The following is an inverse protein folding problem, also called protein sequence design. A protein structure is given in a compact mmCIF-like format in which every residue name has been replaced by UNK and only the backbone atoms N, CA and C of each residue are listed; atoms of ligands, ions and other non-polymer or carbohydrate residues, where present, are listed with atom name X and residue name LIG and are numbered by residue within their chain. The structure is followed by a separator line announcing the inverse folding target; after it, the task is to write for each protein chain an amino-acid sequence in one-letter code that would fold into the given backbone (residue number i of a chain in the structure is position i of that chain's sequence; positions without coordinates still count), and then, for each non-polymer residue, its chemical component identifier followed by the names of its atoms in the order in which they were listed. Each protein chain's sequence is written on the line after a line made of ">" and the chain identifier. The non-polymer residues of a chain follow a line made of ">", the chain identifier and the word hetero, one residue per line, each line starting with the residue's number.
data_IF_856383498764
#
_entry.id   IF_856383498764
#
_cell.length_a   1.000
_cell.length_b   1.000
_cell.length_c   1.000
_cell.angle_alpha   90.00
_cell.angle_beta   90.00
_cell.angle_gamma   90.00
#
_symmetry.space_group_name_H-M   'P 1'
#
loop_
_entity.id
_entity.type
_entity.pdbx_description
1 polymer ?
#
# COMPACT_ATOMS: atom_id res chain seq x y z
N UNK A 1 -27.15 -10.94 -0.15
CA UNK A 1 -26.30 -10.64 0.32
C UNK A 1 -24.69 -11.12 -0.33
N UNK A 2 -24.01 -10.11 -1.11
CA UNK A 2 -22.73 -10.83 -1.49
C UNK A 2 -21.97 -10.09 -1.74
N UNK A 3 -20.95 -9.78 -1.30
CA UNK A 3 -19.59 -9.05 -0.83
C UNK A 3 -18.98 -8.84 -1.99
N UNK A 4 -19.01 -7.74 -2.79
CA UNK A 4 -18.92 -7.64 -3.97
C UNK A 4 -16.62 -8.29 -4.11
N UNK A 5 -16.61 -8.96 -5.11
CA UNK A 5 -15.00 -9.63 -5.07
C UNK A 5 -14.13 -8.74 -5.19
N UNK A 6 -13.15 -8.43 -4.35
CA UNK A 6 -12.16 -7.79 -4.74
C UNK A 6 -11.66 -7.40 -5.98
N UNK A 7 -11.69 -6.59 -6.62
CA UNK A 7 -10.85 -6.37 -7.85
C UNK A 7 -9.67 -6.54 -8.27
N UNK A 8 -9.20 -6.88 -9.60
CA UNK A 8 -8.58 -7.46 -10.19
C UNK A 8 -6.36 -6.56 -9.90
N UNK A 9 -6.59 -5.80 -8.91
CA UNK A 9 -5.39 -4.79 -8.89
C UNK A 9 -5.04 -5.18 -7.15
N UNK A 10 -5.56 -5.95 -6.40
CA UNK A 10 -5.46 -6.17 -5.18
C UNK A 10 -5.05 -7.63 -4.50
N UNK A 11 -4.88 -8.15 -5.88
CA UNK A 11 -4.06 -9.43 -5.81
C UNK A 11 -2.79 -8.90 -5.63
N UNK A 12 -1.99 -8.85 -4.44
CA UNK A 12 -0.80 -9.23 -4.44
C UNK A 12 -0.34 -10.69 -4.97
N UNK A 13 0.39 -11.30 -5.92
CA UNK A 13 0.66 -12.44 -6.25
C UNK A 13 1.02 -13.54 -5.08
N UNK A 14 0.07 -13.54 -4.46
CA UNK A 14 -0.11 -14.66 -2.90
C UNK A 14 0.06 -15.93 -3.48
N UNK A 15 1.27 -16.17 -4.07
CA UNK A 15 1.64 -18.07 -4.18
C UNK A 15 1.26 -18.45 -2.54
N UNK A 16 0.75 -19.18 -2.47
CA UNK A 16 -0.11 -19.93 -1.06
C UNK A 16 1.93 -19.90 -0.07
N UNK A 17 2.03 -19.72 1.13
CA UNK A 17 3.43 -20.01 1.54
C UNK A 17 3.78 -21.53 1.66
N UNK A 18 2.58 -22.25 1.58
CA UNK A 18 3.11 -23.71 1.59
C UNK A 18 3.93 -24.51 0.12
N UNK A 19 3.82 -23.47 -0.84
CA UNK A 19 3.89 -23.80 -2.33
C UNK A 19 5.10 -23.15 -2.22
N UNK A 20 5.64 -21.96 -1.68
CA UNK A 20 6.73 -21.34 -1.85
C UNK A 20 7.61 -21.77 -0.49
N UNK A 21 7.20 -22.61 0.38
CA UNK A 21 8.27 -23.18 1.18
C UNK A 21 9.38 -24.59 0.50
N UNK A 22 8.62 -24.61 -0.37
CA UNK A 22 9.39 -25.75 -1.18
C UNK A 22 10.92 -25.19 -2.15
N UNK A 23 10.82 -23.67 -2.05
CA UNK A 23 11.89 -22.61 -2.60
C UNK A 23 12.58 -22.27 -1.93
N UNK A 24 14.24 -23.05 -2.88
CA UNK A 24 14.96 -22.93 -1.31
C UNK A 24 15.38 -21.02 -1.10
N UNK A 25 15.36 -20.51 -2.35
CA UNK A 25 15.81 -18.38 -1.68
C UNK A 25 14.68 -18.27 -1.06
N UNK A 26 13.32 -18.82 -0.80
CA UNK A 26 12.60 -18.27 0.09
C UNK A 26 12.72 -18.78 1.57
N UNK A 27 12.98 -20.03 1.74
CA UNK A 27 13.12 -20.68 2.86
C UNK A 27 14.60 -19.64 3.66
N UNK A 28 15.79 -19.78 2.67
CA UNK A 28 17.16 -18.73 3.09
C UNK A 28 16.34 -17.13 3.04
N UNK A 29 15.74 -16.77 2.91
CA UNK A 29 15.20 -15.07 3.03
C UNK A 29 13.96 -14.83 3.47
N UNK A 30 13.13 -15.95 4.59
CA UNK A 30 11.71 -16.06 4.88
C UNK A 30 11.35 -14.86 5.37
N UNK A 31 12.41 -13.70 5.96
CA UNK A 31 11.99 -12.40 6.50
C UNK A 31 12.06 -11.24 5.32
N UNK A 32 11.99 -11.61 4.23
CA UNK A 32 11.96 -10.89 3.03
C UNK A 32 10.73 -11.07 2.46
N UNK A 33 10.55 -12.13 2.24
CA UNK A 33 9.34 -12.65 2.19
C UNK A 33 7.49 -12.94 3.05
N UNK A 34 7.43 -11.90 3.89
CA UNK A 34 6.31 -12.22 5.01
C UNK A 34 4.96 -12.15 3.98
N UNK A 35 3.83 -12.80 4.65
CA UNK A 35 2.65 -12.52 4.17
C UNK A 35 1.71 -11.27 4.08
N UNK A 36 3.02 -10.31 5.17
CA UNK A 36 2.47 -8.70 5.41
C UNK A 36 3.59 -8.38 5.16
N UNK A 37 3.54 -6.86 5.08
CA UNK A 37 4.85 -6.00 5.46
C UNK A 37 4.94 -5.43 6.70
N UNK A 38 6.18 -5.73 7.21
CA UNK A 38 6.20 -5.38 8.63
C UNK A 38 5.97 -3.34 9.09
N UNK A 39 5.32 -2.57 7.77
CA UNK A 39 5.43 -1.70 8.34
C UNK A 39 6.72 -0.46 7.48
N UNK A 40 6.73 0.79 7.96
CA UNK A 40 7.81 0.94 7.11
C UNK A 40 9.31 0.97 6.75
N UNK A 41 9.38 1.14 5.96
CA UNK A 41 11.38 0.54 5.44
C UNK A 41 12.26 1.44 6.64
N UNK A 42 13.31 0.17 7.03
CA UNK A 42 14.44 0.99 7.87
C UNK A 42 14.90 2.53 8.11
N UNK A 43 14.92 3.07 8.39
CA UNK A 43 15.75 4.17 8.10
C UNK A 43 16.85 4.22 7.65
N UNK A 44 16.94 4.97 6.44
CA UNK A 44 17.90 5.02 5.19
C UNK A 44 18.76 6.30 4.98
N UNK A 45 20.55 6.31 4.69
CA UNK A 45 21.28 7.21 4.82
C UNK A 45 20.94 8.15 3.80
N UNK A 46 20.19 8.13 3.01
CA UNK A 46 19.73 8.58 1.34
C UNK A 46 17.72 8.70 1.69
N UNK A 47 17.99 10.18 1.55
CA UNK A 47 16.25 10.49 2.15
C UNK A 47 15.84 10.23 0.10
N UNK A 48 14.41 9.84 0.02
CA UNK A 48 13.89 10.20 -1.63
C UNK A 48 13.34 11.19 -1.70
N UNK A 49 13.54 12.41 -2.38
CA UNK A 49 13.42 13.71 -2.89
C UNK A 49 12.41 13.38 -4.15
N UNK A 50 11.03 14.21 -4.10
CA UNK A 50 10.62 14.76 -5.58
C UNK A 50 11.36 15.76 -5.85
N UNK A 51 12.05 16.05 -7.25
CA UNK A 51 12.47 17.05 -7.56
C UNK A 51 11.28 17.62 -8.95
N UNK A 52 10.81 19.07 -8.52
CA UNK A 52 9.97 19.85 -9.41
C UNK A 52 10.68 20.13 -10.29
N UNK A 53 9.99 20.66 -11.74
CA UNK A 53 10.72 21.61 -12.70
C UNK A 53 10.35 23.13 -12.30
N UNK A 54 11.45 23.76 -12.24
CA UNK A 54 11.18 25.20 -11.67
C UNK A 54 10.05 25.98 -12.04
N UNK A 55 8.89 26.34 -11.45
CA UNK A 55 7.97 27.46 -11.57
C UNK A 55 6.52 26.38 -11.69
N UNK A 56 6.77 24.97 -11.39
CA UNK A 56 5.76 24.27 -11.20
C UNK A 56 4.96 24.54 -9.68
N UNK A 57 3.48 24.95 -10.20
CA UNK A 57 2.67 25.38 -8.81
C UNK A 57 2.23 23.63 -8.30
N UNK A 58 1.57 23.53 -7.40
CA UNK A 58 0.59 22.21 -7.15
C UNK A 58 -0.55 22.45 -7.51
N UNK A 59 -1.04 21.31 -7.88
CA UNK A 59 -2.14 20.80 -8.32
C UNK A 59 -3.34 20.75 -7.41
N UNK A 60 -3.77 21.12 -7.52
CA UNK A 60 -5.80 20.77 -6.16
C UNK A 60 -6.42 20.13 -7.67
N UNK A 61 -6.90 18.94 -7.23
CA UNK A 61 -8.02 18.11 -7.88
C UNK A 61 -9.11 17.74 -6.76
N UNK A 62 -10.31 17.97 -6.93
CA UNK A 62 -11.21 17.18 -5.87
C UNK A 62 -11.71 15.77 -6.14
N UNK A 63 -11.85 15.09 -5.08
CA UNK A 63 -11.93 14.34 -4.72
C UNK A 63 -13.01 13.79 -5.82
N UNK A 64 -12.87 12.23 -6.37
CA UNK A 64 -14.03 11.81 -7.24
C UNK A 64 -15.17 11.07 -5.93
N UNK A 65 -16.39 10.93 -6.87
CA UNK A 65 -17.59 10.37 -6.18
C UNK A 65 -17.22 8.70 -6.03
N UNK A 66 -16.85 8.40 -4.55
CA UNK A 66 -17.39 6.88 -4.51
C UNK A 66 -18.72 6.32 -4.43
N UNK A 67 -19.00 5.29 -4.59
CA UNK A 67 -20.82 4.69 -4.34
C UNK A 67 -20.61 4.59 -2.55
N UNK A 68 -21.21 3.86 -2.00
CA UNK A 68 -21.83 4.09 -0.74
C UNK A 68 -20.54 2.87 -0.01
N UNK A 69 -21.07 1.60 -1.10
CA UNK A 69 -20.43 0.69 -0.96
C UNK A 69 -18.62 0.29 -0.79
N UNK A 70 -18.05 1.27 -1.78
CA UNK A 70 -16.39 1.18 -2.03
C UNK A 70 -16.42 2.15 -1.04
N UNK A 71 -17.14 3.07 -0.57
CA UNK A 71 -16.71 3.89 0.74
C UNK A 71 -16.00 3.14 2.05
N UNK A 72 -16.81 2.35 1.79
CA UNK A 72 -16.53 1.39 3.08
C UNK A 72 -15.07 0.71 3.18
N UNK A 73 -14.72 -0.12 1.93
CA UNK A 73 -13.75 -0.60 1.60
C UNK A 73 -12.67 0.79 1.27
N UNK A 74 -12.81 1.32 0.86
CA UNK A 74 -12.00 2.66 0.72
C UNK A 74 -11.26 3.31 2.50
N UNK A 75 -12.39 3.71 3.26
CA UNK A 75 -11.68 4.03 4.30
C UNK A 75 -11.20 2.91 5.22
N UNK A 76 -11.57 1.56 5.30
CA UNK A 76 -10.74 0.11 5.55
C UNK A 76 -9.50 0.28 5.59
N UNK A 77 -9.37 0.34 3.91
CA UNK A 77 -8.31 0.43 3.87
C UNK A 77 -6.86 1.90 4.26
N UNK A 78 -7.82 2.95 4.08
CA UNK A 78 -7.14 4.19 4.89
C UNK A 78 -6.83 3.96 6.21
N UNK A 79 -7.34 3.30 6.83
CA UNK A 79 -7.23 3.00 8.52
C UNK A 79 -6.46 2.10 8.64
N UNK A 80 -6.31 0.93 8.14
CA UNK A 80 -4.71 -0.45 7.89
C UNK A 80 -3.49 0.58 7.57
N UNK A 81 -3.83 1.31 6.45
CA UNK A 81 -2.75 2.20 5.81
C UNK A 81 -2.13 3.19 6.72
N UNK A 82 -2.92 3.92 7.93
CA UNK A 82 -2.48 4.57 8.97
C UNK A 82 -2.03 4.05 10.05
N UNK A 83 -2.60 2.90 10.25
CA UNK A 83 -2.08 1.84 11.88
C UNK A 83 -0.82 1.38 11.71
N UNK A 84 -0.35 0.63 10.05
CA UNK A 84 0.73 0.04 9.44
C UNK A 84 1.64 1.77 9.18
N UNK A 85 1.33 2.77 9.59
CA UNK A 85 2.59 4.33 9.83
C UNK A 85 2.89 4.66 8.06
N UNK A 86 1.95 3.44 7.10
CA UNK A 86 2.36 3.86 5.77
C UNK A 86 2.36 5.50 5.20
N UNK A 87 1.01 6.17 6.20
CA UNK A 87 0.18 7.44 5.30
C UNK A 87 0.46 8.19 7.00
N UNK A 88 0.05 9.68 6.40
CA UNK A 88 -0.03 10.06 7.76
C UNK A 88 -1.13 11.49 7.43
N UNK A 89 -1.72 11.75 8.32
CA UNK A 89 -2.70 12.90 7.78
C UNK A 89 -1.40 14.83 7.86
N UNK A 90 -1.58 15.00 6.31
CA UNK A 90 -1.22 15.89 5.62
C UNK A 90 -2.03 17.20 5.74
N UNK A 91 -2.24 18.42 5.51
CA UNK A 91 -2.04 19.43 5.03
C UNK A 91 -1.23 19.88 3.77
N UNK A 92 -1.90 19.76 2.47
CA UNK A 92 -1.16 19.97 1.18
C UNK A 92 -1.28 21.41 0.87
N UNK A 93 -0.75 22.21 0.06
CA UNK A 93 -1.27 23.59 -0.14
C UNK A 93 -1.74 23.18 -1.53
#
# INVERSE_FOLDING_TARGET
>A
MEVPSPGPYSEVNAMDASALAGIRVVSEFSDVFPDSLPGMPPERDIEFSIELVPRTAPIYKKAYRIAGIELLEVKKQIDERLEKGFIRKSTSP
#
